data_IF_100432993962
#
_entry.id   IF_100432993962
#
_cell.length_a   1.000
_cell.length_b   1.000
_cell.length_c   1.000
_cell.angle_alpha   90.00
_cell.angle_beta   90.00
_cell.angle_gamma   90.00
#
_symmetry.space_group_name_H-M   'P 1'
#
loop_
_entity.id
_entity.type
_entity.pdbx_description
1 polymer ?
#
# COMPACT_ATOMS: atom_id res chain seq x y z
N UNK A 1 23.42 0.47 -2.80
CA UNK A 1 23.75 1.32 -3.93
C UNK A 1 22.30 1.16 -5.06
N UNK A 2 21.21 1.55 -4.62
CA UNK A 2 20.01 1.21 -5.77
C UNK A 2 19.96 2.52 -6.53
N UNK A 3 20.48 1.73 -7.45
CA UNK A 3 20.13 2.75 -9.10
C UNK A 3 18.77 3.44 -9.25
N UNK A 4 18.46 4.75 -9.34
CA UNK A 4 17.45 5.14 -10.27
C UNK A 4 16.85 5.12 -11.35
N UNK A 5 16.24 3.93 -11.86
CA UNK A 5 16.06 4.10 -12.84
C UNK A 5 14.75 4.86 -13.52
N UNK A 6 15.42 5.57 -14.35
CA UNK A 6 14.37 6.51 -15.40
C UNK A 6 14.94 6.07 -16.54
N UNK A 7 13.55 5.50 -17.10
CA UNK A 7 12.86 5.22 -18.27
C UNK A 7 13.00 6.32 -19.78
N UNK A 8 12.83 6.07 -20.54
CA UNK A 8 13.05 7.38 -21.42
C UNK A 8 12.03 8.21 -22.21
N UNK A 9 12.10 9.08 -22.55
CA UNK A 9 10.84 10.27 -22.88
C UNK A 9 10.59 9.96 -24.24
N UNK A 10 9.43 9.39 -24.25
CA UNK A 10 8.63 9.52 -25.78
C UNK A 10 8.52 10.42 -26.73
N UNK A 11 8.98 10.93 -27.48
CA UNK A 11 8.65 12.08 -28.48
C UNK A 11 7.12 11.67 -29.53
N UNK A 12 6.02 11.80 -29.32
CA UNK A 12 4.79 12.28 -29.87
C UNK A 12 5.46 12.83 -31.15
N UNK A 13 4.61 12.28 -32.01
CA UNK A 13 4.71 12.99 -33.72
C UNK A 13 4.19 14.47 -33.90
N UNK A 14 5.37 15.03 -34.19
CA UNK A 14 5.32 16.41 -34.88
C UNK A 14 4.41 17.11 -35.43
N UNK A 15 3.22 17.89 -35.21
CA UNK A 15 2.72 18.85 -35.70
C UNK A 15 3.42 20.30 -35.54
N UNK A 16 4.10 20.91 -36.11
CA UNK A 16 5.31 21.77 -35.99
C UNK A 16 3.85 23.19 -35.76
N UNK A 17 3.51 23.34 -34.57
CA UNK A 17 3.44 24.77 -34.29
C UNK A 17 2.83 24.81 -32.67
N UNK A 18 3.33 25.47 -31.63
CA UNK A 18 2.94 25.65 -30.49
C UNK A 18 3.38 24.55 -29.20
N UNK A 19 4.86 24.81 -28.85
CA UNK A 19 5.57 23.01 -28.13
C UNK A 19 5.00 22.91 -26.70
N UNK A 20 4.07 22.47 -26.31
CA UNK A 20 4.32 21.81 -24.87
C UNK A 20 4.65 20.02 -24.91
N UNK A 21 5.40 20.00 -23.83
CA UNK A 21 5.57 18.74 -24.12
C UNK A 21 5.36 17.91 -22.78
N UNK A 22 4.66 17.06 -22.90
CA UNK A 22 3.95 15.94 -22.04
C UNK A 22 4.92 15.08 -21.60
N UNK A 23 4.68 14.66 -20.16
CA UNK A 23 5.82 13.55 -19.50
C UNK A 23 4.21 13.13 -19.03
N UNK A 24 4.69 11.47 -19.42
CA UNK A 24 4.08 10.55 -17.76
C UNK A 24 5.29 9.56 -17.05
N UNK A 25 5.10 10.04 -15.72
CA UNK A 25 6.31 9.64 -14.91
C UNK A 25 5.40 8.22 -14.12
N UNK A 26 6.30 7.26 -13.44
CA UNK A 26 5.76 6.65 -12.62
C UNK A 26 6.81 6.97 -11.90
N UNK A 27 5.75 7.10 -10.08
CA UNK A 27 5.93 7.40 -9.19
C UNK A 27 6.30 6.14 -8.11
N UNK A 28 7.51 5.39 -7.79
CA UNK A 28 8.30 4.82 -6.76
C UNK A 28 8.02 5.32 -5.52
N UNK A 29 7.40 4.37 -4.67
CA UNK A 29 7.21 4.69 -3.08
C UNK A 29 8.01 3.84 -2.04
N UNK A 30 8.55 4.15 -0.97
CA UNK A 30 9.55 2.74 -0.52
C UNK A 30 8.59 1.70 -0.07
N UNK A 31 9.49 0.61 -0.79
CA UNK A 31 8.47 -0.58 -0.49
C UNK A 31 8.79 -1.24 0.82
N UNK A 32 9.72 -0.59 1.97
CA UNK A 32 9.79 -0.62 3.27
C UNK A 32 9.39 -0.26 4.37
N UNK A 33 7.98 0.69 3.16
CA UNK A 33 7.46 1.78 4.87
C UNK A 33 5.80 0.66 5.05
N UNK A 34 5.74 1.06 6.17
CA UNK A 34 4.50 0.77 6.63
C UNK A 34 3.48 1.50 6.69
N UNK A 35 3.58 2.61 6.08
CA UNK A 35 2.63 3.65 6.06
C UNK A 35 1.94 3.44 4.62
N UNK A 36 0.32 3.57 4.44
CA UNK A 36 -0.02 3.66 3.38
C UNK A 36 0.05 4.42 2.34
N UNK A 37 0.04 4.14 1.06
CA UNK A 37 0.32 4.91 -0.57
C UNK A 37 -0.29 6.36 -0.04
N UNK A 38 0.21 7.38 -0.50
CA UNK A 38 -0.27 8.32 -0.28
C UNK A 38 -1.55 8.35 -1.11
N UNK A 39 -2.81 9.52 -1.20
CA UNK A 39 -4.17 9.44 -2.29
C UNK A 39 -3.39 9.91 -3.19
N UNK A 40 -4.49 9.59 -4.49
CA UNK A 40 -3.95 10.57 -5.49
C UNK A 40 -4.36 11.97 -5.27
N UNK A 41 -4.83 12.76 -4.91
CA UNK A 41 -5.02 14.19 -4.21
C UNK A 41 -4.02 14.66 -3.51
N UNK A 42 -3.37 13.84 -2.61
CA UNK A 42 -2.04 13.96 -1.39
C UNK A 42 -0.53 14.50 -2.89
N UNK A 43 -0.53 13.52 -3.88
CA UNK A 43 0.72 12.96 -4.61
C UNK A 43 0.65 13.84 -5.53
N UNK A 44 -0.63 14.65 -6.37
CA UNK A 44 -1.47 15.69 -6.71
C UNK A 44 -0.69 17.09 -6.42
N UNK A 45 -1.39 17.42 -5.28
CA UNK A 45 -0.89 18.62 -4.43
C UNK A 45 0.34 18.93 -4.50
N UNK A 46 1.42 17.30 -3.47
CA UNK A 46 2.61 17.58 -3.29
C UNK A 46 3.48 17.94 -4.71
N UNK A 47 2.94 17.44 -5.63
CA UNK A 47 3.30 17.44 -7.23
C UNK A 47 3.39 19.54 -7.77
N UNK A 48 2.03 19.59 -7.31
CA UNK A 48 1.94 20.75 -7.65
C UNK A 48 3.06 21.82 -7.19
N UNK A 49 2.93 21.43 -5.66
CA UNK A 49 3.28 22.70 -4.61
C UNK A 49 4.95 22.10 -5.21
N UNK A 50 6.00 21.60 -5.41
CA UNK A 50 7.00 21.16 -5.53
C UNK A 50 7.31 21.68 -7.31
N UNK A 51 6.60 21.74 -8.08
CA UNK A 51 6.69 22.81 -9.49
C UNK A 51 6.23 23.78 -9.47
N UNK A 52 5.30 24.48 -8.55
CA UNK A 52 5.60 25.87 -7.90
C UNK A 52 6.26 26.53 -7.26
N UNK A 53 7.16 26.03 -6.71
CA UNK A 53 8.36 25.89 -5.90
C UNK A 53 9.42 26.86 -6.31
N UNK A 54 9.93 28.10 -6.51
CA UNK A 54 11.19 28.83 -7.22
C UNK A 54 12.64 28.03 -7.11
N UNK A 55 13.01 27.15 -6.06
CA UNK A 55 14.40 26.81 -5.47
C UNK A 55 13.97 25.10 -5.79
N UNK A 56 13.17 24.38 -6.72
CA UNK A 56 12.47 23.05 -7.06
C UNK A 56 14.13 22.72 -7.99
N UNK A 57 14.38 23.07 -8.58
CA UNK A 57 15.52 23.05 -9.41
C UNK A 57 15.32 22.20 -10.84
N UNK A 58 14.16 22.38 -11.26
CA UNK A 58 13.60 22.13 -12.38
C UNK A 58 13.68 23.37 -13.23
N UNK A 59 14.59 23.10 -14.27
CA UNK A 59 14.95 24.12 -15.58
C UNK A 59 13.84 24.24 -16.72
N UNK A 60 12.51 23.71 -16.21
CA UNK A 60 11.63 23.39 -17.00
C UNK A 60 10.52 24.32 -16.59
N UNK A 61 9.61 25.02 -17.14
CA UNK A 61 8.67 25.40 -16.79
C UNK A 61 7.21 24.65 -16.65
N UNK A 62 6.28 24.24 -15.64
CA UNK A 62 5.75 22.96 -15.61
C UNK A 62 4.54 23.61 -15.51
N UNK A 63 3.30 23.67 -16.40
CA UNK A 63 2.03 24.03 -15.95
C UNK A 63 1.68 23.55 -14.75
N UNK A 64 0.98 23.82 -14.11
CA UNK A 64 0.63 23.05 -12.57
C UNK A 64 -0.79 22.42 -12.85
N UNK A 65 -1.45 22.69 -13.54
CA UNK A 65 -2.72 22.72 -14.20
C UNK A 65 -2.92 21.15 -14.78
N UNK A 66 -1.91 21.02 -15.78
CA UNK A 66 -1.99 19.32 -16.35
C UNK A 66 -1.63 18.72 -15.41
N UNK A 67 -0.99 18.58 -14.19
CA UNK A 67 -0.70 17.54 -13.29
C UNK A 67 -2.26 16.66 -12.54
N UNK A 68 -1.91 15.59 -13.09
CA UNK A 68 -2.84 14.19 -12.80
C UNK A 68 -2.48 13.10 -12.75
N UNK A 69 -3.14 12.26 -11.59
CA UNK A 69 -2.87 10.91 -11.65
C UNK A 69 -3.66 10.52 -13.14
N UNK A 70 -2.65 9.47 -13.45
CA UNK A 70 -3.67 8.76 -14.97
C UNK A 70 -4.15 7.11 -14.66
N UNK A 71 -3.06 6.88 -13.62
CA UNK A 71 -3.26 5.35 -13.27
C UNK A 71 -3.13 5.42 -11.90
N UNK A 72 -4.25 4.65 -10.64
CA UNK A 72 -3.87 4.70 -9.41
C UNK A 72 -4.02 3.11 -8.66
N UNK A 73 -3.57 2.98 -8.08
CA UNK A 73 -3.34 1.30 -7.37
C UNK A 73 -4.63 0.97 -6.87
N UNK A 74 -5.23 -0.12 -6.81
CA UNK A 74 -6.56 -0.56 -6.61
C UNK A 74 -6.03 -1.32 -4.90
N UNK A 75 -7.05 -1.34 -4.19
CA UNK A 75 -6.43 -1.06 -2.74
C UNK A 75 -7.64 -2.31 -2.55
N UNK A 76 -7.68 -3.57 -1.69
CA UNK A 76 -8.20 -4.35 -0.90
C UNK A 76 -8.20 -4.22 0.66
N UNK A 77 -9.35 -3.75 1.18
CA UNK A 77 -9.22 -3.16 2.54
C UNK A 77 -9.15 -5.03 3.66
N UNK A 78 -8.24 -5.40 4.59
CA UNK A 78 -8.32 -6.72 4.92
C UNK A 78 -8.75 -6.93 6.47
N UNK A 79 -9.03 -7.02 7.21
CA UNK A 79 -8.55 -7.25 8.98
C UNK A 79 -8.59 -8.58 9.27
N UNK A 80 -7.80 -8.77 10.01
CA UNK A 80 -7.49 -10.16 10.76
C UNK A 80 -7.30 -9.80 12.08
N UNK A 81 -8.11 -11.09 12.97
CA UNK A 81 -7.31 -10.87 14.29
C UNK A 81 -6.03 -12.18 14.57
N UNK A 82 -5.01 -11.29 15.66
CA UNK A 82 -4.03 -11.88 16.11
C UNK A 82 -3.97 -12.17 17.74
N UNK A 83 -2.91 -13.27 18.27
CA UNK A 83 -2.75 -13.00 19.29
C UNK A 83 -1.97 -11.86 19.90
N UNK A 84 -2.04 -11.35 20.99
CA UNK A 84 -1.51 -10.45 21.54
C UNK A 84 -2.27 -9.55 22.59
N UNK A 85 -1.32 -8.71 23.29
CA UNK A 85 -2.06 -8.07 24.61
C UNK A 85 -2.37 -6.67 23.85
N UNK A 86 -3.55 -5.93 23.98
CA UNK A 86 -3.49 -4.14 23.54
C UNK A 86 -3.03 -3.49 24.64
N UNK A 87 -2.07 -2.49 24.11
CA UNK A 87 -1.58 -1.71 24.89
C UNK A 87 -1.54 -0.25 23.98
N UNK A 88 -2.21 1.40 24.85
CA UNK A 88 -2.46 1.99 24.33
C UNK A 88 -1.54 2.71 22.93
N UNK A 89 -0.59 2.67 23.30
CA UNK A 89 0.34 3.18 21.82
C UNK A 89 0.08 1.88 20.58
N UNK A 90 -0.36 0.68 20.68
CA UNK A 90 -0.86 0.43 19.06
C UNK A 90 -1.96 1.21 18.66
N UNK A 91 -2.86 1.92 19.12
CA UNK A 91 -3.60 2.61 18.97
C UNK A 91 -2.74 3.96 17.88
N UNK A 92 -1.75 4.34 18.34
CA UNK A 92 -1.04 5.43 17.67
C UNK A 92 0.23 4.94 16.41
N UNK A 93 -0.28 5.07 15.02
CA UNK A 93 0.67 4.98 14.19
C UNK A 93 1.85 5.28 14.39
N UNK A 94 2.84 6.49 15.12
CA UNK A 94 4.29 7.13 15.34
C UNK A 94 4.71 6.88 16.81
N UNK A 95 3.50 5.78 16.94
CA UNK A 95 4.11 5.10 18.35
C UNK A 95 5.41 3.50 17.62
N UNK A 96 6.31 3.52 18.57
CA UNK A 96 7.17 2.68 17.84
C UNK A 96 6.66 0.97 18.28
N UNK A 97 5.77 0.73 18.99
CA UNK A 97 4.96 -0.73 19.47
C UNK A 97 3.94 -0.39 17.67
N UNK A 98 4.02 0.38 17.67
CA UNK A 98 2.58 0.45 16.02
C UNK A 98 3.88 -0.11 14.84
N UNK A 99 4.73 0.84 15.25
CA UNK A 99 5.71 0.22 13.37
C UNK A 99 6.21 -0.84 13.80
N UNK A 100 6.32 -1.23 14.78
CA UNK A 100 6.90 -2.73 14.92
C UNK A 100 6.09 -4.13 14.74
N UNK A 101 5.23 -3.39 15.34
CA UNK A 101 3.91 -4.49 15.21
C UNK A 101 3.90 -4.38 13.24
N UNK A 102 3.76 -3.25 12.31
CA UNK A 102 3.42 -3.21 11.11
C UNK A 102 4.33 -3.82 10.32
N UNK A 103 5.87 -3.78 10.63
CA UNK A 103 6.46 -4.26 10.36
C UNK A 103 6.61 -5.83 10.24
N UNK A 104 6.36 -6.78 11.53
CA UNK A 104 5.96 -7.56 11.53
C UNK A 104 5.16 -8.16 10.93
N UNK A 105 3.87 -7.70 10.70
CA UNK A 105 2.53 -8.33 9.94
C UNK A 105 3.48 -7.99 8.41
N UNK A 106 3.69 -7.61 8.03
CA UNK A 106 4.14 -6.57 6.46
C UNK A 106 5.04 -8.10 6.33
N UNK A 107 6.32 -7.91 7.05
CA UNK A 107 7.74 -8.54 6.29
C UNK A 107 6.64 -10.55 6.82
N UNK A 108 5.94 -10.31 7.25
CA UNK A 108 5.71 -11.97 7.73
C UNK A 108 4.41 -12.21 6.28
N UNK A 109 3.71 -11.18 5.82
CA UNK A 109 2.53 -11.65 4.96
C UNK A 109 2.81 -11.50 3.56
N UNK A 110 3.66 -10.14 3.52
CA UNK A 110 3.71 -9.96 1.90
C UNK A 110 4.82 -11.02 1.26
N UNK A 111 5.69 -12.21 1.86
CA UNK A 111 6.35 -12.52 0.63
C UNK A 111 5.21 -13.90 0.06
N UNK A 112 4.37 -13.89 0.60
CA UNK A 112 3.23 -14.65 0.42
C UNK A 112 2.03 -14.31 -1.06
N UNK A 113 2.26 -13.10 -0.36
CA UNK A 113 1.08 -12.52 -1.44
C UNK A 113 2.06 -12.05 -3.00
N UNK A 114 3.12 -11.84 -2.88
CA UNK A 114 3.96 -11.89 -3.97
C UNK A 114 4.09 -13.65 -4.41
N UNK A 115 4.20 -14.49 -3.84
CA UNK A 115 4.12 -15.83 -4.41
C UNK A 115 2.85 -15.96 -4.91
N UNK A 116 1.95 -15.53 -4.83
CA UNK A 116 0.32 -16.07 -5.30
C UNK A 116 0.20 -14.80 -6.45
N UNK A 117 0.54 -13.50 -6.34
CA UNK A 117 0.39 -12.24 -6.97
C UNK A 117 1.44 -11.93 -7.36
N UNK A 118 2.19 -12.17 -8.24
CA UNK A 118 3.99 -11.66 -8.58
C UNK A 118 3.89 -10.82 -9.06
N UNK A 119 3.14 -10.29 -10.34
CA UNK A 119 2.89 -9.17 -11.53
C UNK A 119 1.88 -8.14 -10.69
N UNK A 120 0.92 -8.66 -9.88
CA UNK A 120 -0.11 -7.76 -9.56
C UNK A 120 -0.16 -6.98 -8.01
N UNK A 121 0.43 -7.60 -6.95
CA UNK A 121 0.55 -6.83 -5.84
C UNK A 121 1.96 -6.23 -5.75
N UNK A 122 1.51 -5.28 -4.89
CA UNK A 122 2.35 -4.00 -4.55
C UNK A 122 3.00 -3.97 -3.54
N UNK A 123 2.11 -3.52 -2.29
CA UNK A 123 2.49 -3.73 -0.89
C UNK A 123 1.67 -3.57 -0.39
N UNK A 124 1.40 -4.41 1.13
CA UNK A 124 0.63 -4.54 2.26
C UNK A 124 1.25 -3.37 3.16
N UNK A 125 -0.01 -2.64 3.42
CA UNK A 125 0.34 -1.22 4.45
C UNK A 125 -0.70 -1.72 5.87
N UNK A 126 -0.18 -0.89 6.64
CA UNK A 126 -1.52 -1.12 7.91
C UNK A 126 -2.15 0.45 8.70
N UNK A 127 -3.32 -0.44 8.83
CA UNK A 127 -3.71 1.41 8.77
C UNK A 127 -4.07 1.43 10.12
N UNK A 128 -4.41 0.56 10.88
CA UNK A 128 -5.09 0.52 12.36
C UNK A 128 -5.08 -0.69 13.12
N UNK A 129 -4.30 -0.56 14.04
CA UNK A 129 -4.68 -1.68 15.61
C UNK A 129 -5.24 -1.09 16.69
N UNK A 130 -6.51 -2.59 16.85
CA UNK A 130 -6.79 -1.88 18.08
C UNK A 130 -7.36 -3.63 18.77
N UNK A 131 -7.88 -3.31 20.06
CA UNK A 131 -8.48 -4.47 20.93
C UNK A 131 -9.51 -5.08 20.42
N UNK A 132 -9.62 -6.30 20.37
CA UNK A 132 -10.81 -6.61 19.50
C UNK A 132 -12.01 -7.17 20.88
N UNK A 133 -12.94 -6.79 20.83
CA UNK A 133 -13.66 -7.11 21.58
C UNK A 133 -15.07 -8.13 21.49
N UNK A 134 -14.21 -9.41 21.33
CA UNK A 134 -14.15 -10.75 21.38
C UNK A 134 -15.02 -11.16 22.61
N UNK A 135 -16.38 -11.44 22.01
CA UNK A 135 -17.54 -11.62 23.40
C UNK A 135 -17.35 -12.68 24.17
N UNK A 136 -16.45 -13.94 23.52
CA UNK A 136 -15.66 -15.11 24.44
C UNK A 136 -14.55 -16.05 23.85
N UNK A 137 -13.45 -15.39 24.63
CA UNK A 137 -12.26 -16.63 24.24
C UNK A 137 -11.58 -15.46 25.48
N UNK A 138 -10.43 -16.87 26.49
CA UNK A 138 -9.93 -16.40 27.41
C UNK A 138 -8.27 -15.68 26.87
N UNK A 139 -8.18 -15.38 25.30
CA UNK A 139 -7.34 -14.82 24.91
C UNK A 139 -6.91 -13.62 24.03
N UNK A 140 -6.48 -12.55 24.59
CA UNK A 140 -6.47 -11.29 23.99
C UNK A 140 -5.76 -11.43 22.50
N UNK A 141 -6.55 -10.50 21.88
CA UNK A 141 -6.57 -10.40 20.68
C UNK A 141 -6.76 -9.26 20.08
N UNK A 142 -5.38 -8.81 19.07
CA UNK A 142 -5.40 -7.70 18.43
C UNK A 142 -6.02 -7.63 17.01
N UNK A 143 -7.03 -6.68 16.44
CA UNK A 143 -7.67 -6.17 15.35
C UNK A 143 -6.52 -5.40 14.73
N UNK A 144 -6.29 -6.60 13.47
CA UNK A 144 -4.90 -5.56 12.72
C UNK A 144 -6.03 -5.27 10.98
N UNK A 145 -5.93 -4.10 10.85
CA UNK A 145 -6.68 -3.68 9.92
C UNK A 145 -5.78 -2.90 8.61
N UNK A 146 -5.48 -3.64 7.61
CA UNK A 146 -4.75 -3.17 6.38
C UNK A 146 -5.47 -2.58 5.04
N UNK A 147 -4.69 -1.93 4.33
CA UNK A 147 -4.50 -2.28 2.87
C UNK A 147 -3.81 -2.93 2.14
N UNK A 148 -4.29 -4.48 1.52
CA UNK A 148 -3.26 -4.97 0.18
C UNK A 148 -3.42 -4.03 -1.38
N UNK A 149 -2.36 -3.30 -2.00
CA UNK A 149 -2.30 -2.69 -3.07
C UNK A 149 -1.71 -3.22 -4.09
N UNK A 150 -2.91 -2.86 -5.29
CA UNK A 150 -2.60 -4.12 -6.01
C UNK A 150 -2.42 -2.79 -7.39
N UNK A 151 -1.77 -3.20 -8.76
CA UNK A 151 -1.29 -2.48 -9.44
C UNK A 151 -2.82 -1.99 -10.54
N UNK A 152 -2.92 -0.61 -10.94
CA UNK A 152 -4.12 0.04 -11.89
C UNK A 152 -5.33 -0.80 -12.63
N UNK A 153 -4.65 -1.73 -13.47
CA UNK A 153 -5.13 -2.61 -14.84
C UNK A 153 -4.81 -4.21 -14.26
N UNK A 154 -4.73 -4.11 -12.93
CA UNK A 154 -4.77 -5.88 -12.71
C UNK A 154 -6.47 -6.64 -12.25
N UNK A 155 -6.63 -7.59 -12.66
CA UNK A 155 -7.63 -8.34 -12.20
C UNK A 155 -7.34 -8.58 -10.70
N UNK A 156 -8.47 -7.79 -9.89
CA UNK A 156 -8.08 -8.22 -8.77
C UNK A 156 -8.80 -9.58 -7.84
N UNK A 157 -7.60 -10.04 -7.29
CA UNK A 157 -8.33 -11.31 -6.50
C UNK A 157 -9.33 -11.14 -5.53
N UNK A 158 -10.19 -12.37 -5.91
CA UNK A 158 -11.70 -11.79 -4.53
C UNK A 158 -11.64 -12.49 -3.73
N UNK A 159 -12.46 -12.35 -2.62
CA UNK A 159 -12.49 -12.25 -1.20
C UNK A 159 -11.94 -14.18 -0.77
N UNK A 160 -12.21 -15.13 -1.69
CA UNK A 160 -11.46 -16.22 -1.50
C UNK A 160 -10.08 -16.68 -1.65
N UNK A 161 -9.69 -15.65 -2.48
CA UNK A 161 -8.19 -15.94 -2.99
C UNK A 161 -7.76 -15.20 -1.79
N UNK A 162 -7.84 -14.24 -1.98
CA UNK A 162 -7.13 -13.43 -0.44
C UNK A 162 -7.37 -14.08 0.84
N UNK A 163 -8.05 -15.04 1.03
CA UNK A 163 -8.52 -15.69 2.39
C UNK A 163 -7.69 -16.80 2.37
N UNK A 164 -7.19 -17.71 1.64
CA UNK A 164 -6.65 -18.69 0.82
C UNK A 164 -4.96 -18.37 0.70
N UNK A 165 -4.25 -16.87 0.76
CA UNK A 165 -3.00 -16.47 1.08
C UNK A 165 -2.95 -16.38 2.36
N UNK A 166 -3.77 -15.56 3.10
CA UNK A 166 -3.39 -15.63 4.53
C UNK A 166 -3.79 -17.05 5.15
N UNK A 167 -4.56 -17.97 4.76
CA UNK A 167 -4.64 -19.38 5.89
C UNK A 167 -3.48 -19.72 5.14
N UNK A 168 -3.06 -19.67 3.98
CA UNK A 168 -1.45 -20.61 3.69
C UNK A 168 -0.19 -19.63 4.64
N UNK A 169 -0.12 -18.77 4.70
CA UNK A 169 0.88 -18.12 5.70
C UNK A 169 0.85 -18.12 6.86
N UNK A 170 -0.75 -18.39 7.70
CA UNK A 170 -0.45 -18.79 9.02
C UNK A 170 -0.48 -20.20 8.96
N UNK A 171 -0.98 -21.22 8.56
CA UNK A 171 -0.45 -22.36 8.31
C UNK A 171 0.90 -22.82 8.32
N UNK A 172 1.73 -22.14 7.23
CA UNK A 172 3.34 -22.39 7.42
C UNK A 172 4.06 -22.24 8.53
N UNK A 173 3.48 -21.31 10.00
CA UNK A 173 4.39 -21.92 10.77
C UNK A 173 5.40 -20.63 11.24
N UNK A 174 5.61 -19.72 10.01
CA UNK A 174 7.00 -18.91 9.75
C UNK A 174 6.98 -17.52 10.69
N UNK A 175 5.30 -17.51 10.94
CA UNK A 175 5.22 -16.02 11.32
C UNK A 175 5.28 -16.25 13.07
N UNK A 176 5.73 -14.48 13.19
CA UNK A 176 5.73 -14.57 14.82
C UNK A 176 4.45 -14.16 15.54
N UNK A 177 3.34 -14.26 15.03
CA UNK A 177 2.31 -13.88 15.43
C UNK A 177 1.23 -15.31 15.16
N UNK A 178 0.16 -15.78 15.72
CA UNK A 178 -1.00 -16.23 15.34
C UNK A 178 -1.67 -15.94 15.09
N UNK A 179 -2.43 -16.05 13.50
CA UNK A 179 -3.84 -15.24 12.85
C UNK A 179 -5.09 -16.26 13.30
N UNK A 180 -5.68 -16.07 13.52
CA UNK A 180 -7.28 -16.55 13.79
C UNK A 180 -7.91 -16.70 12.24
N UNK A 181 -7.95 -17.97 11.64
CA UNK A 181 -8.30 -17.56 10.26
C UNK A 181 -9.97 -18.01 10.32
N UNK A 182 -10.69 -17.60 11.12
CA UNK A 182 -11.80 -17.68 11.30
C UNK A 182 -12.63 -15.74 11.35
N UNK A 183 -11.52 -14.95 11.32
CA UNK A 183 -11.97 -14.24 11.10
C UNK A 183 -11.58 -12.70 10.67
N UNK A 184 -11.04 -13.64 9.69
CA UNK A 184 -10.13 -12.62 8.37
C UNK A 184 -11.54 -12.30 7.67
N UNK A 185 -11.72 -10.72 7.16
CA UNK A 185 -12.30 -10.37 6.87
C UNK A 185 -11.91 -9.69 5.56
N UNK A 186 -12.22 -9.95 4.33
CA UNK A 186 -12.06 -8.75 3.58
C UNK A 186 -12.95 -8.30 2.64
N UNK A 187 -12.50 -6.94 2.44
CA UNK A 187 -13.73 -5.77 2.17
C UNK A 187 -13.12 -5.41 0.71
N UNK A 188 -14.29 -5.00 0.15
CA UNK A 188 -14.18 -4.07 -1.27
C UNK A 188 -14.15 -4.88 -2.40
N UNK A 189 -13.97 -6.41 -2.45
CA UNK A 189 -14.58 -7.39 -3.53
C UNK A 189 -15.66 -7.49 -3.67
N UNK A 190 -16.27 -7.02 -4.80
CA UNK A 190 -18.09 -6.64 -5.59
C UNK A 190 -18.72 -8.51 -5.61
N UNK A 191 -18.45 -8.89 -4.36
CA UNK A 191 -19.36 -10.07 -3.77
C UNK A 191 -20.56 -9.20 -3.06
#
# INVERSE_FOLDING_TARGET
MTDVNCIPFRRVSKTRAEENVQAELELVFSQTSTEPIPSNTDIVETLKEAAATPTSGFNLSIDVTSIAVIKSLQIIPLTILTNGTFVAALSNKSSAEFQIRASMIKTGLEPFFFADYPTSFSILSLKNISEASVKSRSVPTLQNTMDLAFGADTVLPNSTQIVNTIVRAARNNTLPFQIFTSSIVVNGTGE
#
